data_IF_125678510363
#
_entry.id   IF_125678510363
#
_cell.length_a   1.000
_cell.length_b   1.000
_cell.length_c   1.000
_cell.angle_alpha   90.00
_cell.angle_beta   90.00
_cell.angle_gamma   90.00
#
_symmetry.space_group_name_H-M   'P 1'
#
loop_
_entity.id
_entity.type
_entity.pdbx_description
1 polymer ?
#
# COMPACT_ATOMS: atom_id res chain seq x y z
N UNK A 1 25.42 63.93 8.23
CA UNK A 1 26.52 63.71 6.85
C UNK A 1 25.74 62.38 6.51
N UNK A 2 24.63 61.91 5.74
CA UNK A 2 24.40 62.60 4.46
C UNK A 2 25.14 61.33 3.43
N UNK A 3 24.54 60.06 3.35
CA UNK A 3 23.95 59.75 1.48
C UNK A 3 23.34 58.47 1.64
N UNK A 4 22.54 58.65 0.71
CA UNK A 4 21.65 57.69 0.08
C UNK A 4 22.35 56.62 -0.72
N UNK A 5 21.45 55.80 -1.44
CA UNK A 5 21.64 54.53 -2.30
C UNK A 5 21.30 54.46 -3.40
N UNK A 6 22.28 54.21 -4.43
CA UNK A 6 22.29 53.87 -5.71
C UNK A 6 21.25 52.62 -5.82
N UNK A 7 19.91 53.08 -6.97
CA UNK A 7 19.64 52.03 -7.75
C UNK A 7 19.74 51.50 -8.73
N UNK A 8 20.30 50.42 -8.74
CA UNK A 8 20.26 49.68 -10.42
C UNK A 8 19.78 48.52 -10.82
N UNK A 9 19.07 47.60 -11.87
CA UNK A 9 18.56 47.83 -12.56
C UNK A 9 17.75 46.99 -12.93
N UNK A 10 16.52 46.87 -13.41
CA UNK A 10 15.50 46.33 -14.13
C UNK A 10 15.93 46.19 -15.08
N UNK A 11 15.72 44.76 -15.25
CA UNK A 11 15.62 43.58 -16.60
C UNK A 11 15.04 42.70 -16.81
N UNK A 12 14.36 43.25 -17.78
CA UNK A 12 12.91 42.22 -18.35
C UNK A 12 13.57 41.12 -18.68
N UNK A 13 12.83 39.46 -18.21
CA UNK A 13 13.08 38.65 -19.32
C UNK A 13 11.58 38.29 -19.14
N UNK A 14 10.54 38.61 -19.93
CA UNK A 14 9.33 37.77 -20.35
C UNK A 14 9.50 37.25 -21.18
N UNK A 15 9.58 35.67 -21.40
CA UNK A 15 9.41 34.91 -22.56
C UNK A 15 9.70 33.59 -22.37
N UNK A 16 8.90 32.84 -22.06
CA UNK A 16 8.23 31.55 -22.50
C UNK A 16 7.07 30.65 -21.29
N UNK A 17 5.81 30.93 -21.48
CA UNK A 17 4.80 30.23 -21.24
C UNK A 17 4.29 29.88 -21.85
N UNK A 18 4.30 28.91 -22.90
CA UNK A 18 3.20 28.38 -23.48
C UNK A 18 3.88 27.26 -23.13
N UNK A 19 2.71 26.16 -22.40
CA UNK A 19 2.81 24.34 -22.91
C UNK A 19 2.14 24.13 -22.46
N UNK A 20 1.54 23.76 -21.26
CA UNK A 20 0.83 23.26 -20.20
C UNK A 20 -0.47 23.32 -20.14
N UNK A 21 -1.13 21.62 -21.25
CA UNK A 21 -2.24 21.95 -21.68
C UNK A 21 -3.17 21.42 -20.11
N UNK A 22 -4.30 22.21 -19.71
CA UNK A 22 -5.10 21.42 -18.72
C UNK A 22 -5.60 19.95 -19.15
N UNK A 23 -5.00 19.07 -18.17
CA UNK A 23 -5.01 17.45 -18.09
C UNK A 23 -6.02 17.61 -16.67
N UNK A 24 -7.66 17.98 -16.91
CA UNK A 24 -7.99 17.73 -15.65
C UNK A 24 -8.90 16.83 -15.65
N UNK A 25 -8.31 15.25 -14.47
CA UNK A 25 -8.36 14.23 -14.21
C UNK A 25 -9.80 14.42 -14.01
N UNK A 26 -10.84 13.75 -15.01
CA UNK A 26 -12.19 13.66 -14.71
C UNK A 26 -12.47 12.85 -13.14
N UNK A 27 -12.98 12.44 -11.90
CA UNK A 27 -12.90 11.94 -11.00
C UNK A 27 -14.40 11.50 -11.62
N UNK A 28 -14.73 10.31 -11.73
CA UNK A 28 -16.38 9.62 -11.86
C UNK A 28 -16.73 8.97 -10.23
N UNK A 29 -17.23 9.64 -10.37
CA UNK A 29 -18.18 8.95 -8.67
C UNK A 29 -18.62 7.83 -9.00
N UNK A 30 -18.19 6.95 -8.19
CA UNK A 30 -18.73 5.38 -7.76
C UNK A 30 -19.95 5.51 -7.54
N UNK A 31 -20.92 6.40 -7.30
CA UNK A 31 -22.38 6.83 -7.25
C UNK A 31 -23.72 6.61 -8.37
N UNK A 32 -22.39 6.70 -10.24
CA UNK A 32 -23.16 6.33 -11.12
C UNK A 32 -22.95 5.16 -11.79
N UNK A 33 -22.51 4.44 -11.25
CA UNK A 33 -22.32 3.43 -12.23
C UNK A 33 -23.32 2.16 -11.94
N UNK A 34 -24.48 1.96 -12.76
CA UNK A 34 -26.12 1.71 -12.60
C UNK A 34 -26.07 0.69 -13.54
N UNK A 35 -25.46 0.17 -14.44
CA UNK A 35 -25.49 0.05 -15.88
C UNK A 35 -24.44 -1.18 -16.33
N UNK A 36 -24.75 -2.44 -17.20
CA UNK A 36 -23.78 -3.12 -17.42
C UNK A 36 -23.04 -2.37 -18.69
N UNK A 37 -23.44 -1.37 -19.53
CA UNK A 37 -22.66 -0.73 -20.27
C UNK A 37 -21.45 0.16 -20.26
N UNK A 38 -21.82 0.77 -18.40
CA UNK A 38 -20.23 1.38 -17.99
C UNK A 38 -19.70 0.92 -17.41
N UNK A 39 -19.83 -0.49 -17.31
CA UNK A 39 -18.67 -1.65 -17.04
C UNK A 39 -17.61 -1.97 -18.24
N UNK A 40 -17.92 -1.61 -19.21
CA UNK A 40 -17.16 -1.74 -20.49
C UNK A 40 -16.46 -0.22 -20.89
N UNK A 41 -16.48 0.46 -20.54
CA UNK A 41 -16.17 1.75 -20.32
C UNK A 41 -14.98 1.77 -19.43
N UNK A 42 -14.85 0.74 -18.45
CA UNK A 42 -13.53 1.31 -17.27
C UNK A 42 -12.16 1.00 -18.06
N UNK A 43 -11.30 1.96 -17.88
CA UNK A 43 -9.93 2.57 -18.76
C UNK A 43 -9.01 1.47 -18.54
N UNK A 44 -8.73 0.39 -19.46
CA UNK A 44 -7.60 -0.62 -20.12
C UNK A 44 -6.22 -0.05 -19.29
N UNK A 45 -5.68 -0.95 -18.43
CA UNK A 45 -4.82 -1.28 -17.98
C UNK A 45 -3.54 -0.21 -18.68
N UNK A 46 -3.36 0.73 -18.20
CA UNK A 46 -1.73 1.72 -18.67
C UNK A 46 -1.30 0.30 -19.73
N UNK A 47 -0.89 1.03 -21.07
CA UNK A 47 -0.26 -0.04 -21.65
C UNK A 47 1.26 0.09 -21.45
N UNK A 48 1.88 -1.19 -20.91
CA UNK A 48 3.13 -1.23 -20.07
C UNK A 48 3.11 -1.66 -18.36
N UNK A 49 2.34 -1.89 -18.19
CA UNK A 49 2.39 -2.93 -16.37
C UNK A 49 2.43 -4.43 -16.95
N UNK A 50 3.49 -4.91 -16.81
CA UNK A 50 3.34 -6.65 -17.68
C UNK A 50 3.11 -6.88 -15.87
N UNK A 51 1.99 -7.64 -15.79
CA UNK A 51 1.45 -8.46 -15.04
C UNK A 51 2.63 -9.31 -14.84
N UNK A 52 3.54 -9.75 -13.72
CA UNK A 52 4.33 -10.98 -13.97
C UNK A 52 3.39 -12.18 -14.32
N UNK A 53 3.57 -12.60 -15.24
CA UNK A 53 3.46 -14.30 -15.41
C UNK A 53 3.30 -15.11 -14.01
N UNK A 54 2.23 -16.36 -13.64
CA UNK A 54 2.73 -16.78 -12.33
C UNK A 54 3.52 -18.26 -12.60
N UNK A 55 4.54 -17.58 -12.63
CA UNK A 55 5.99 -18.59 -13.23
C UNK A 55 7.47 -18.43 -13.37
N UNK A 56 7.69 -16.96 -13.65
CA UNK A 56 8.91 -16.61 -13.78
C UNK A 56 9.36 -15.44 -12.25
N UNK A 57 8.92 -15.37 -11.28
CA UNK A 57 8.88 -15.07 -10.03
C UNK A 57 10.19 -15.50 -9.75
N UNK A 58 11.56 -14.78 -8.95
CA UNK A 58 12.45 -15.56 -8.63
C UNK A 58 12.52 -16.76 -7.52
N UNK A 59 12.78 -17.57 -7.09
CA UNK A 59 12.83 -18.63 -6.49
C UNK A 59 13.48 -17.53 -4.92
N UNK A 60 12.31 -17.41 -3.76
CA UNK A 60 12.76 -16.95 -2.77
C UNK A 60 13.96 -17.58 -1.70
N UNK A 61 14.60 -17.27 -2.03
CA UNK A 61 15.87 -18.06 -0.75
C UNK A 61 15.43 -16.55 0.36
N UNK A 62 14.70 -16.47 1.36
CA UNK A 62 14.89 -15.63 2.38
C UNK A 62 15.92 -16.74 3.45
N UNK A 63 17.46 -15.58 3.65
CA UNK A 63 17.99 -15.87 4.70
C UNK A 63 17.51 -15.16 6.01
N UNK A 64 17.50 -16.03 7.04
CA UNK A 64 17.06 -15.33 8.34
C UNK A 64 18.14 -14.35 8.54
N UNK A 65 19.14 -14.18 8.27
CA UNK A 65 19.59 -12.41 8.78
C UNK A 65 18.81 -11.89 8.25
N UNK A 66 18.64 -11.63 6.54
CA UNK A 66 17.52 -10.91 6.32
C UNK A 66 16.43 -10.41 6.78
N UNK A 67 15.78 -11.43 7.65
CA UNK A 67 14.30 -10.63 7.60
C UNK A 67 14.67 -10.29 9.58
N UNK A 68 15.82 -10.62 10.24
CA UNK A 68 16.25 -10.16 11.20
C UNK A 68 16.46 -8.65 10.80
N UNK A 69 17.17 -8.29 10.33
CA UNK A 69 18.67 -7.33 9.97
C UNK A 69 17.09 -6.06 9.15
N UNK A 70 16.17 -6.27 9.09
CA UNK A 70 14.97 -5.58 8.38
C UNK A 70 14.25 -4.97 9.49
N UNK A 71 14.03 -5.75 10.98
CA UNK A 71 13.42 -5.41 12.33
C UNK A 71 14.17 -4.49 12.98
N UNK A 72 15.30 -4.66 12.65
CA UNK A 72 16.49 -3.47 13.60
C UNK A 72 16.27 -2.15 12.29
N UNK A 73 16.27 -2.18 11.41
CA UNK A 73 16.23 -1.05 10.75
C UNK A 73 14.77 -0.67 10.58
N UNK A 74 13.75 -0.97 10.82
CA UNK A 74 12.06 -0.04 10.33
C UNK A 74 12.01 -0.33 11.94
N UNK A 75 12.47 -0.99 12.57
CA UNK A 75 11.56 -0.31 14.13
C UNK A 75 12.56 0.06 15.30
N UNK A 76 12.88 1.37 15.27
CA UNK A 76 13.55 1.90 16.77
C UNK A 76 13.53 0.91 17.59
N UNK A 77 11.99 0.76 18.42
CA UNK A 77 11.86 0.08 19.89
C UNK A 77 12.43 -1.45 20.11
N UNK A 78 13.35 -1.94 19.04
CA UNK A 78 13.43 -3.32 19.03
C UNK A 78 15.71 -3.19 19.21
N UNK A 79 15.90 -3.48 19.90
CA UNK A 79 16.82 -3.16 21.14
C UNK A 79 17.82 -4.39 20.91
N UNK A 80 17.74 -5.86 20.90
CA UNK A 80 17.94 -6.81 20.90
C UNK A 80 17.55 -8.23 19.79
N UNK A 81 18.61 -9.04 19.39
CA UNK A 81 18.16 -10.18 19.33
C UNK A 81 16.99 -10.87 19.42
N UNK A 82 16.73 -10.90 21.36
CA UNK A 82 15.43 -11.38 21.61
C UNK A 82 14.38 -10.78 21.68
N UNK A 83 14.35 -9.50 21.43
CA UNK A 83 13.27 -8.98 20.88
C UNK A 83 12.79 -8.77 19.77
N UNK A 84 13.92 -9.15 18.68
CA UNK A 84 13.34 -9.21 17.30
C UNK A 84 12.61 -10.40 16.84
N UNK A 85 13.14 -11.86 17.76
CA UNK A 85 12.64 -12.85 17.84
C UNK A 85 11.01 -13.60 18.00
N UNK A 86 10.57 -12.26 19.43
CA UNK A 86 9.32 -12.50 19.34
C UNK A 86 8.31 -11.54 18.43
N UNK A 87 9.08 -11.07 17.42
CA UNK A 87 8.16 -10.12 16.70
C UNK A 87 6.86 -11.20 16.28
N UNK A 88 5.34 -11.08 16.32
CA UNK A 88 4.33 -11.76 15.22
C UNK A 88 4.79 -11.58 13.93
N UNK A 89 4.87 -10.61 13.01
CA UNK A 89 5.18 -10.59 11.66
C UNK A 89 6.70 -11.66 11.22
N UNK A 90 7.73 -11.87 11.86
CA UNK A 90 8.86 -12.34 11.53
C UNK A 90 7.94 -13.69 11.46
N UNK A 91 7.46 -14.55 12.83
CA UNK A 91 7.02 -15.63 12.42
C UNK A 91 6.00 -16.08 11.43
N UNK A 92 4.79 -14.80 11.36
CA UNK A 92 3.83 -15.03 10.03
C UNK A 92 4.78 -15.00 8.30
N UNK A 93 5.73 -14.54 8.49
CA UNK A 93 6.54 -14.49 7.45
C UNK A 93 7.07 -16.08 7.31
N UNK A 94 7.75 -16.23 8.19
CA UNK A 94 8.67 -17.82 8.40
C UNK A 94 7.33 -18.88 8.00
N UNK A 95 6.21 -18.96 8.74
CA UNK A 95 5.51 -19.89 8.51
C UNK A 95 4.96 -20.07 6.89
N UNK A 96 4.36 -18.82 6.80
CA UNK A 96 4.05 -18.26 5.24
C UNK A 96 5.15 -18.85 4.20
N UNK A 97 7.07 -19.02 4.72
CA UNK A 97 7.51 -19.76 3.70
C UNK A 97 7.11 -20.65 3.50
N UNK A 98 7.12 -21.34 4.46
CA UNK A 98 6.40 -23.35 4.50
C UNK A 98 5.33 -23.42 4.15
N UNK A 99 4.18 -22.29 4.11
CA UNK A 99 3.44 -22.93 3.74
C UNK A 99 2.65 -22.66 2.16
N UNK A 100 3.66 -21.42 1.80
CA UNK A 100 4.35 -21.21 -0.08
C UNK A 100 5.00 -22.22 -0.90
N UNK A 101 6.35 -22.97 0.14
CA UNK A 101 6.67 -23.89 -0.55
C UNK A 101 5.61 -25.01 -0.73
N UNK A 102 5.00 -25.60 -0.05
CA UNK A 102 4.19 -26.50 0.28
C UNK A 102 2.67 -26.73 -0.76
N UNK A 103 2.24 -25.19 -0.78
CA UNK A 103 1.28 -24.86 -1.95
C UNK A 103 1.82 -25.02 -3.54
N UNK A 104 2.79 -24.58 -3.61
CA UNK A 104 3.65 -24.61 -5.35
C UNK A 104 4.04 -26.12 -5.28
N UNK A 105 4.26 -26.89 -4.00
CA UNK A 105 4.29 -28.53 -4.78
C UNK A 105 2.79 -29.28 -4.20
N UNK A 106 2.19 -28.65 -4.84
CA UNK A 106 0.57 -29.08 -4.74
C UNK A 106 -0.16 -29.56 -3.76
N UNK A 107 0.48 -29.80 -2.54
CA UNK A 107 0.02 -30.23 -1.29
C UNK A 107 -0.94 -29.76 -1.09
N UNK A 108 -2.11 -30.94 -0.84
CA UNK A 108 -3.45 -30.45 -0.64
C UNK A 108 -3.65 -29.85 1.03
N UNK A 109 -4.61 -28.82 1.01
CA UNK A 109 -5.18 -28.62 3.10
C UNK A 109 -3.69 -27.92 3.84
N UNK A 110 -3.03 -28.72 3.67
CA UNK A 110 -1.85 -28.60 4.89
C UNK A 110 -0.81 -27.19 4.85
N UNK A 111 -0.84 -26.50 3.37
CA UNK A 111 -0.88 -24.67 3.57
C UNK A 111 -1.35 -24.21 3.95
N UNK A 112 -2.84 -24.67 3.86
CA UNK A 112 -4.00 -23.58 4.75
C UNK A 112 -3.65 -24.09 6.30
N UNK A 113 -3.19 -25.18 6.32
CA UNK A 113 -3.40 -25.31 8.01
C UNK A 113 -2.35 -24.32 8.71
N UNK A 114 -1.41 -24.48 7.97
CA UNK A 114 -0.16 -23.90 8.37
C UNK A 114 -0.76 -22.42 8.29
N UNK A 115 -0.92 -22.04 7.01
CA UNK A 115 -1.51 -20.32 7.45
C UNK A 115 -2.53 -19.93 8.49
N UNK A 116 -3.39 -21.46 8.70
CA UNK A 116 -4.27 -20.80 9.87
C UNK A 116 -4.08 -20.75 11.22
N UNK A 117 -2.74 -21.43 11.27
CA UNK A 117 -1.66 -21.96 12.52
C UNK A 117 -1.22 -20.87 13.17
N UNK A 118 -0.50 -20.41 11.76
CA UNK A 118 0.04 -19.18 12.25
C UNK A 118 -0.35 -18.17 12.02
N UNK A 119 -1.71 -17.92 11.93
CA UNK A 119 -2.78 -16.68 12.31
C UNK A 119 -2.71 -16.45 13.65
N UNK A 120 -3.30 -17.87 14.23
CA UNK A 120 -3.60 -17.67 15.19
C UNK A 120 -2.28 -17.78 16.64
N UNK A 121 -1.60 -17.88 16.45
CA UNK A 121 -0.27 -17.87 17.18
C UNK A 121 0.67 -16.16 16.94
N UNK A 122 0.13 -15.84 15.49
CA UNK A 122 0.67 -14.32 15.47
C UNK A 122 -0.15 -13.17 15.59
N UNK A 123 -1.51 -13.65 16.49
CA UNK A 123 -2.42 -12.36 16.60
C UNK A 123 -3.20 -12.16 15.77
N UNK A 124 -2.75 -12.74 14.49
CA UNK A 124 -4.48 -12.46 13.67
C UNK A 124 -3.86 -12.21 12.31
N UNK A 125 -2.09 -12.22 12.09
CA UNK A 125 -1.78 -12.19 10.59
C UNK A 125 -2.25 -13.05 9.53
N UNK A 126 -2.87 -13.21 9.02
CA UNK A 126 -3.42 -13.97 8.09
C UNK A 126 -2.56 -13.57 6.71
N UNK A 127 -1.68 -14.49 6.34
CA UNK A 127 -1.22 -14.81 5.00
C UNK A 127 -1.57 -15.97 4.36
N UNK A 128 -2.08 -15.46 2.79
CA UNK A 128 -2.66 -16.80 2.32
C UNK A 128 -1.27 -17.55 1.40
N UNK A 129 -1.39 -18.99 1.46
CA UNK A 129 -0.30 -19.85 0.83
C UNK A 129 0.44 -19.25 -0.37
N UNK A 130 -0.99 -19.20 -1.28
CA UNK A 130 -0.73 -18.50 -2.60
C UNK A 130 -0.05 -16.80 -2.78
N UNK A 131 -0.24 -16.25 -1.89
CA UNK A 131 0.67 -15.09 -2.05
C UNK A 131 2.25 -14.97 -2.53
N UNK A 132 2.71 -14.06 -3.03
CA UNK A 132 4.28 -14.25 -3.46
C UNK A 132 4.42 -12.79 -2.55
N UNK A 133 5.52 -13.02 -2.14
CA UNK A 133 6.40 -12.06 -1.11
C UNK A 133 7.90 -12.16 -1.19
N UNK A 134 8.35 -11.17 -1.29
CA UNK A 134 9.76 -10.48 -1.78
C UNK A 134 10.53 -10.40 -0.51
N UNK A 135 11.78 -10.21 -0.44
CA UNK A 135 12.82 -10.19 0.37
C UNK A 135 12.49 -8.92 1.42
N UNK A 136 13.21 -9.09 2.88
CA UNK A 136 13.22 -7.37 3.39
C UNK A 136 11.88 -6.99 3.87
N UNK A 137 10.45 -7.94 3.65
CA UNK A 137 9.46 -7.78 4.19
C UNK A 137 8.75 -7.51 5.57
N UNK A 138 8.52 -6.35 6.44
CA UNK A 138 8.08 -5.93 7.74
C UNK A 138 6.67 -6.29 7.66
N UNK A 139 5.66 -6.64 8.81
CA UNK A 139 4.97 -6.35 9.28
C UNK A 139 5.47 -5.59 10.83
N UNK A 140 4.55 -4.33 11.22
CA UNK A 140 4.92 -3.92 12.30
C UNK A 140 3.44 -4.10 12.65
N UNK A 141 3.53 -4.41 14.52
CA UNK A 141 2.44 -5.39 15.24
C UNK A 141 1.41 -6.50 14.34
N UNK A 142 0.95 -6.26 13.30
CA UNK A 142 -0.08 -7.15 12.72
C UNK A 142 -0.95 -7.55 12.52
N UNK A 143 -1.28 -7.39 13.98
CA UNK A 143 -2.72 -7.59 14.28
C UNK A 143 -3.88 -7.30 12.99
N UNK A 144 -4.93 -8.22 12.66
CA UNK A 144 -5.54 -7.64 11.60
C UNK A 144 -5.40 -7.95 10.38
N UNK A 145 -3.99 -7.86 10.16
CA UNK A 145 -3.09 -8.10 8.37
C UNK A 145 -3.96 -9.15 7.81
N UNK A 146 -4.33 -8.86 6.32
CA UNK A 146 -4.70 -10.15 5.78
C UNK A 146 -4.42 -10.25 4.04
N UNK A 147 -3.75 -11.00 4.01
CA UNK A 147 -2.64 -10.92 2.57
C UNK A 147 -3.57 -11.84 1.67
N UNK A 148 -4.34 -11.64 0.58
CA UNK A 148 -4.69 -12.56 -0.03
C UNK A 148 -4.24 -13.59 -1.26
N UNK A 149 -4.69 -14.29 -1.78
CA UNK A 149 -4.24 -16.13 -2.46
C UNK A 149 -3.10 -14.89 -3.48
N UNK A 150 -3.75 -14.02 -4.45
CA UNK A 150 -2.84 -13.82 -5.83
C UNK A 150 -2.27 -12.26 -5.63
N UNK A 151 -1.99 -11.92 -4.10
CA UNK A 151 -0.87 -10.46 -4.01
C UNK A 151 0.77 -10.99 -4.42
N UNK A 152 1.23 -10.11 -4.97
CA UNK A 152 2.71 -10.17 -5.37
C UNK A 152 2.97 -8.84 -4.19
N UNK A 153 3.81 -9.36 -3.65
CA UNK A 153 4.86 -7.92 -2.50
C UNK A 153 5.83 -8.29 -3.50
N UNK A 154 6.84 -7.09 -3.42
CA UNK A 154 8.41 -7.06 -4.11
C UNK A 154 9.22 -6.53 -2.17
N UNK A 155 10.37 -6.47 -2.83
CA UNK A 155 11.50 -6.26 -1.75
C UNK A 155 10.91 -4.61 -0.77
N UNK A 156 11.70 -5.31 0.30
CA UNK A 156 11.61 -3.93 1.17
C UNK A 156 10.15 -3.46 1.38
N UNK A 157 9.34 -4.06 1.80
CA UNK A 157 7.82 -3.43 1.36
C UNK A 157 7.60 -3.40 3.08
N UNK A 158 6.77 -2.24 3.48
CA UNK A 158 6.78 -2.34 5.31
C UNK A 158 4.67 -2.17 5.09
N UNK A 159 4.44 -2.90 5.90
CA UNK A 159 3.07 -2.61 6.33
C UNK A 159 2.87 -3.07 8.13
N UNK A 160 1.83 -1.96 8.21
CA UNK A 160 1.11 -1.80 9.86
C UNK A 160 -0.12 -2.68 9.63
N UNK A 161 -0.22 -3.02 11.23
CA UNK A 161 -1.66 -3.14 11.40
C UNK A 161 -2.48 -2.76 10.80
N UNK A 162 -3.45 -3.90 11.14
CA UNK A 162 -5.23 -3.64 10.57
C UNK A 162 -5.11 -3.93 8.79
N UNK A 163 -3.98 -3.81 7.86
CA UNK A 163 -3.98 -3.62 6.58
C UNK A 163 -4.20 -4.29 5.68
N UNK A 164 -5.24 -4.30 4.80
CA UNK A 164 -5.71 -5.84 3.93
C UNK A 164 -5.55 -4.99 2.44
N UNK A 165 -5.14 -6.31 1.83
CA UNK A 165 -4.67 -6.85 0.76
C UNK A 165 -5.61 -7.59 0.03
N UNK A 166 -7.18 -7.33 -0.53
CA UNK A 166 -7.71 -7.93 -1.12
C UNK A 166 -8.30 -7.55 -2.16
N UNK A 167 -9.47 -8.67 -2.21
CA UNK A 167 -10.24 -8.38 -3.81
C UNK A 167 -11.65 -7.91 -4.08
N UNK A 168 -11.73 -7.06 -4.72
CA UNK A 168 -13.43 -6.49 -5.41
C UNK A 168 -13.98 -7.88 -6.04
N UNK A 169 -15.59 -7.40 -5.88
CA UNK A 169 -16.09 -8.32 -6.58
C UNK A 169 -16.30 -9.83 -6.37
N UNK A 170 -16.20 -9.91 -4.66
CA UNK A 170 -16.29 -11.63 -4.46
C UNK A 170 -18.08 -12.44 -5.33
N UNK A 171 -19.08 -11.47 -5.44
CA UNK A 171 -20.17 -11.62 -5.99
C UNK A 171 -20.12 -12.15 -7.62
N UNK A 172 -19.08 -11.98 -8.28
CA UNK A 172 -19.21 -12.01 -9.38
C UNK A 172 -18.36 -13.30 -9.55
N UNK A 173 -18.89 -14.58 -10.51
CA UNK A 173 -18.32 -15.51 -11.05
C UNK A 173 -17.34 -15.67 -11.51
N UNK A 174 -15.89 -15.48 -10.94
CA UNK A 174 -14.73 -15.37 -11.62
C UNK A 174 -14.34 -16.49 -12.86
N UNK A 175 -14.48 -16.67 -14.02
CA UNK A 175 -13.72 -17.71 -14.84
C UNK A 175 -12.54 -18.14 -14.25
N UNK A 176 -12.59 -18.97 -13.86
CA UNK A 176 -11.37 -20.05 -13.14
C UNK A 176 -10.42 -19.16 -11.95
N UNK A 177 -9.94 -20.63 -11.62
CA UNK A 177 -9.37 -20.17 -10.35
C UNK A 177 -7.43 -19.51 -10.34
N UNK A 178 -7.63 -19.38 -11.59
CA UNK A 178 -6.11 -18.61 -11.82
C UNK A 178 -6.10 -17.17 -12.28
N UNK A 179 -7.23 -16.29 -12.24
CA UNK A 179 -7.29 -14.80 -12.55
C UNK A 179 -6.76 -14.06 -11.42
N UNK A 180 -5.84 -13.15 -11.52
CA UNK A 180 -5.24 -12.33 -10.52
C UNK A 180 -6.11 -11.45 -10.20
N UNK A 181 -6.57 -11.10 -9.15
CA UNK A 181 -7.82 -10.60 -8.01
C UNK A 181 -7.11 -9.98 -6.79
N UNK A 182 -6.00 -10.08 -6.35
CA UNK A 182 -5.67 -9.02 -5.46
C UNK A 182 -4.26 -8.26 -6.07
N UNK A 183 -3.80 -6.80 -5.04
CA UNK A 183 -2.80 -6.20 -5.67
C UNK A 183 -1.38 -7.01 -5.61
N UNK A 184 -0.73 -5.72 -6.46
CA UNK A 184 0.17 -5.94 -6.91
C UNK A 184 1.80 -4.41 -5.98
N UNK A 185 2.11 -4.75 -5.31
CA UNK A 185 2.79 -3.95 -4.41
C UNK A 185 4.44 -4.54 -4.79
N UNK A 186 4.68 -3.26 -5.47
CA UNK A 186 6.06 -3.18 -5.82
C UNK A 186 7.16 -2.91 -4.63
N UNK A 187 8.46 -2.70 -5.23
CA UNK A 187 9.68 -2.34 -4.13
C UNK A 187 9.52 -1.30 -3.30
N UNK A 188 10.05 -1.44 -1.96
CA UNK A 188 10.43 -0.15 -1.65
C UNK A 188 8.78 0.70 -0.58
N UNK A 189 7.82 0.00 -0.99
CA UNK A 189 6.16 0.72 -0.77
C UNK A 189 6.21 0.54 0.65
N UNK A 190 5.62 1.60 1.00
CA UNK A 190 4.77 1.23 2.74
C UNK A 190 3.64 1.40 3.02
N UNK A 191 3.14 0.72 3.50
CA UNK A 191 1.53 1.15 3.80
C UNK A 191 0.86 1.20 5.20
N UNK A 192 0.35 2.16 5.72
CA UNK A 192 -0.21 2.54 7.11
C UNK A 192 -1.22 1.78 7.54
N UNK A 193 -1.38 1.80 8.73
CA UNK A 193 -2.56 1.62 9.86
C UNK A 193 -3.83 1.25 8.63
N UNK A 194 -4.42 0.31 9.04
CA UNK A 194 -5.87 0.16 8.97
C UNK A 194 -6.34 0.68 6.99
N UNK A 195 -5.15 -0.19 6.55
CA UNK A 195 -5.17 0.61 5.14
C UNK A 195 -5.71 -0.57 4.66
N UNK A 196 -6.86 -0.44 3.63
CA UNK A 196 -7.27 -1.33 2.46
C UNK A 196 -6.88 -1.50 0.78
N UNK A 197 -5.82 -1.96 0.03
CA UNK A 197 -6.17 -1.63 -1.38
C UNK A 197 -6.65 -3.04 -1.99
N UNK A 198 -7.58 -2.95 -2.74
CA UNK A 198 -8.81 -4.44 -3.13
C UNK A 198 -8.85 -3.92 -4.99
N UNK A 199 -8.71 -5.06 -5.24
CA UNK A 199 -8.30 -5.42 -6.74
C UNK A 199 -7.25 -5.86 -7.48
N UNK A 200 -6.94 -5.98 -8.32
CA UNK A 200 -5.57 -6.48 -9.28
C UNK A 200 -5.37 -4.96 -9.76
N UNK A 201 -4.97 -4.16 -9.04
CA UNK A 201 -4.05 -2.95 -8.75
C UNK A 201 -2.40 -3.27 -8.42
N UNK A 202 -2.07 -2.29 -8.77
CA UNK A 202 -0.88 -1.85 -8.80
C UNK A 202 -0.07 -0.72 -7.81
N UNK A 203 0.23 -0.90 -7.04
CA UNK A 203 1.08 0.45 -6.20
C UNK A 203 2.63 0.17 -6.71
N UNK A 204 2.66 1.25 -7.12
CA UNK A 204 4.08 1.78 -7.63
C UNK A 204 5.13 1.46 -6.84
N UNK A 205 6.53 1.64 -6.98
CA UNK A 205 7.73 1.42 -6.28
C UNK A 205 7.82 2.72 -5.46
N UNK A 206 8.55 2.60 -4.25
CA UNK A 206 8.85 3.83 -3.47
C UNK A 206 7.53 4.65 -3.15
N UNK A 207 6.12 4.36 -3.22
CA UNK A 207 5.27 4.91 -2.96
C UNK A 207 4.69 4.52 -1.32
N UNK A 208 4.03 5.49 -0.66
CA UNK A 208 3.54 5.67 0.41
C UNK A 208 2.22 5.46 0.48
N UNK A 209 1.68 4.84 1.09
CA UNK A 209 -0.46 4.40 1.25
C UNK A 209 -0.31 5.20 2.85
N UNK A 210 -1.04 6.34 3.06
CA UNK A 210 -1.60 7.05 4.73
C UNK A 210 -2.19 5.87 5.09
N UNK A 211 -2.64 6.00 6.57
CA UNK A 211 -3.46 5.00 7.14
C UNK A 211 -4.74 5.43 6.58
N UNK A 212 -5.41 4.52 7.16
CA UNK A 212 -7.17 4.44 6.75
C UNK A 212 -7.42 4.36 5.32
N UNK A 213 -6.65 4.57 4.46
CA UNK A 213 -6.76 4.76 2.81
C UNK A 213 -7.83 3.68 2.43
N UNK A 214 -8.59 3.59 1.51
CA UNK A 214 -8.99 2.49 0.47
C UNK A 214 -8.72 3.13 -0.71
N UNK A 215 -7.86 1.92 -1.66
CA UNK A 215 -7.36 2.62 -2.70
C UNK A 215 -7.93 1.46 -3.47
N UNK A 216 -8.26 1.54 -4.32
CA UNK A 216 -9.23 0.78 -5.90
C UNK A 216 -8.90 1.16 -7.07
N UNK A 217 -7.75 2.57 -7.63
CA UNK A 217 -7.08 2.24 -8.28
C UNK A 217 -5.58 2.02 -8.54
N UNK A 218 -4.85 1.95 -9.59
CA UNK A 218 -3.74 2.05 -9.77
C UNK A 218 -2.62 3.13 -8.84
N UNK A 219 -1.62 3.29 -8.52
CA UNK A 219 -0.54 3.98 -7.70
C UNK A 219 0.45 4.36 -8.23
N UNK A 220 0.60 5.35 -8.99
CA UNK A 220 2.27 5.57 -9.92
C UNK A 220 3.51 5.46 -9.03
N UNK A 221 4.69 4.80 -9.18
CA UNK A 221 5.64 4.82 -8.51
C UNK A 221 5.79 6.32 -7.52
N UNK A 222 6.54 6.45 -7.03
CA UNK A 222 7.28 7.18 -5.78
C UNK A 222 6.20 8.46 -5.17
N UNK A 223 4.57 7.93 -5.10
CA UNK A 223 3.38 8.48 -4.70
C UNK A 223 3.03 8.13 -3.59
N UNK A 224 2.10 9.44 -3.26
CA UNK A 224 1.53 9.26 -1.52
C UNK A 224 0.44 9.06 -1.77
N UNK A 225 -0.73 8.92 -1.39
CA UNK A 225 -2.10 8.68 -1.03
C UNK A 225 -2.33 8.87 0.76
N UNK A 226 -3.47 9.51 0.72
CA UNK A 226 -3.47 9.90 1.98
C UNK A 226 -4.77 9.77 2.02
N UNK A 227 -5.11 8.84 3.16
CA UNK A 227 -6.63 9.42 3.64
C UNK A 227 -7.50 10.68 3.48
N UNK A 228 -8.32 11.15 3.58
CA UNK A 228 -9.23 12.92 4.42
C UNK A 228 -9.20 12.14 5.76
N UNK A 229 -8.25 13.60 6.60
CA UNK A 229 -8.63 13.68 8.20
C UNK A 229 -10.10 13.65 8.64
N UNK A 230 -10.15 13.12 9.97
CA UNK A 230 -11.91 13.01 10.21
C UNK A 230 -12.05 14.81 10.68
N UNK A 231 -12.91 15.60 10.03
CA UNK A 231 -13.53 16.56 10.41
C UNK A 231 -14.62 16.64 11.98
N UNK A 232 -13.94 17.83 12.62
CA UNK A 232 -14.45 18.20 13.97
C UNK A 232 -16.06 18.83 13.67
N UNK A 233 -17.13 18.47 13.52
CA UNK A 233 -18.22 18.73 13.68
C UNK A 233 -19.25 19.33 15.02
N UNK A 234 -18.79 18.88 15.90
CA UNK A 234 -19.50 19.43 16.92
C UNK A 234 -18.61 19.78 18.10
N UNK A 235 -18.15 21.13 18.52
CA UNK A 235 -17.19 21.45 20.15
C UNK A 235 -18.08 22.03 20.98
N UNK A 236 -17.74 21.40 21.74
CA UNK A 236 -18.87 21.82 23.51
C UNK A 236 -20.33 21.77 23.23
N UNK A 237 -20.98 21.06 22.05
CA UNK A 237 -22.25 21.27 21.88
C UNK A 237 -22.82 21.84 20.93
N UNK A 238 -22.27 22.64 20.41
CA UNK A 238 -22.25 23.44 19.66
C UNK A 238 -21.56 22.78 17.81
N UNK A 239 -22.02 23.12 17.26
CA UNK A 239 -22.33 22.71 15.75
C UNK A 239 -20.95 23.31 14.57
N UNK A 240 -20.00 23.64 14.58
CA UNK A 240 -19.30 23.92 13.88
C UNK A 240 -19.80 24.41 11.98
N UNK A 241 -20.19 25.80 12.02
CA UNK A 241 -20.74 25.83 10.27
C UNK A 241 -19.75 26.15 9.87
N UNK A 242 -18.34 26.14 9.92
CA UNK A 242 -17.05 26.25 8.72
C UNK A 242 -16.11 25.64 8.86
N UNK A 243 -15.40 24.80 8.02
CA UNK A 243 -14.07 24.06 8.47
C UNK A 243 -13.17 24.67 7.06
N UNK A 244 -13.19 25.88 6.50
CA UNK A 244 -12.32 26.36 5.55
C UNK A 244 -11.07 27.11 6.41
N UNK A 245 -10.81 26.81 8.06
CA UNK A 245 -9.67 27.46 8.38
C UNK A 245 -8.56 26.44 8.45
N UNK A 246 -9.36 25.20 9.24
CA UNK A 246 -8.37 23.79 9.69
C UNK A 246 -8.09 23.25 8.59
N UNK A 247 -7.92 23.67 7.04
CA UNK A 247 -7.39 22.81 6.09
C UNK A 247 -6.25 24.09 5.50
N UNK A 248 -6.37 25.01 5.99
CA UNK A 248 -5.05 26.42 5.65
C UNK A 248 -3.71 26.19 6.01
N UNK A 249 -4.04 25.62 7.01
CA UNK A 249 -2.62 24.74 7.61
C UNK A 249 -1.98 23.75 6.58
N UNK A 250 -2.63 23.29 6.31
CA UNK A 250 -2.16 21.88 5.55
C UNK A 250 -1.44 21.90 4.19
N UNK A 251 -0.17 22.43 3.99
CA UNK A 251 0.81 22.53 3.02
C UNK A 251 1.31 21.38 2.78
N UNK A 252 0.83 20.11 2.94
CA UNK A 252 1.44 19.02 1.96
C UNK A 252 2.56 18.07 2.75
N UNK A 253 3.29 19.07 3.53
CA UNK A 253 4.58 18.92 4.49
C UNK A 253 4.26 17.85 5.51
N UNK A 254 3.44 16.89 5.83
CA UNK A 254 3.64 16.23 7.26
C UNK A 254 4.38 15.19 6.26
N UNK A 255 5.38 15.24 7.53
CA UNK A 255 6.46 14.59 7.87
C UNK A 255 5.65 13.05 8.33
N UNK A 256 5.15 12.36 7.82
CA UNK A 256 4.37 11.31 8.10
C UNK A 256 5.54 10.27 8.96
N UNK A 257 5.93 10.47 10.11
CA UNK A 257 6.27 9.72 10.79
C UNK A 257 5.64 9.20 11.32
N UNK A 258 4.73 7.96 10.20
CA UNK A 258 4.10 7.25 11.36
C UNK A 258 5.07 6.19 12.56
#
# INVERSE_FOLDING_TARGET
MSQRPQELGRASNQENAKGAGDLKPSAVSIAEVSNEADLASLPELPPGVAIPAPGKLPRQRTCWPDAIDVIFEKDPACRNIFEAIVYPGLWAILYHRVAHALYNAHIPCLPRLISQFARFITGGIEIHPGAWIGKRFFIDHGAGVVIGETTSIGNNVMLYHQVTLGATGWWRPSPGRKQKRHPTIEDDVTIGVGAAILGPIVIGEGSRIGAMALVLESVPANSVVAAKPAELLVKGGETLEQHQELTQGWNGEMDYQI
#
